data_IF_641210236091
#
_entry.id   IF_641210236091
#
_cell.length_a   1.000
_cell.length_b   1.000
_cell.length_c   1.000
_cell.angle_alpha   90.00
_cell.angle_beta   90.00
_cell.angle_gamma   90.00
#
_symmetry.space_group_name_H-M   'P 1'
#
loop_
_entity.id
_entity.type
_entity.pdbx_description
1 polymer ?
#
# COMPACT_ATOMS: atom_id res chain seq x y z
N UNK A 1 55.21 -0.67 -46.42
CA UNK A 1 53.93 -0.05 -46.20
C UNK A 1 53.80 -0.98 -44.36
N UNK A 2 54.32 -0.89 -43.72
CA UNK A 2 54.24 -1.06 -42.18
C UNK A 2 52.83 -1.10 -41.24
N UNK A 3 52.00 -1.97 -41.02
CA UNK A 3 50.82 -1.84 -40.36
C UNK A 3 51.18 -1.45 -39.38
N UNK A 4 50.75 -0.69 -38.33
CA UNK A 4 51.45 0.29 -36.94
C UNK A 4 50.43 -1.10 -35.89
N UNK A 5 50.69 -1.89 -35.51
CA UNK A 5 49.77 -2.70 -34.38
C UNK A 5 49.19 -1.77 -32.92
N UNK A 6 48.31 -1.33 -33.10
CA UNK A 6 47.65 -0.73 -31.37
C UNK A 6 48.02 -1.30 -30.73
N UNK A 7 48.76 -1.26 -29.29
CA UNK A 7 48.96 -1.51 -28.34
C UNK A 7 48.02 -2.11 -27.60
N UNK A 8 48.07 -3.53 -27.65
CA UNK A 8 46.99 -4.27 -26.65
C UNK A 8 46.53 -3.87 -25.16
N UNK A 9 47.29 -3.21 -24.60
CA UNK A 9 47.23 -2.26 -23.09
C UNK A 9 45.73 -1.06 -23.91
N UNK A 10 45.55 -0.03 -24.66
CA UNK A 10 44.95 0.24 -25.05
C UNK A 10 43.70 -0.23 -25.61
N UNK A 11 43.64 -1.33 -25.87
CA UNK A 11 42.63 -2.11 -25.89
C UNK A 11 41.36 -2.65 -24.57
N UNK A 12 42.70 -3.20 -23.85
CA UNK A 12 42.03 -3.25 -21.97
C UNK A 12 41.47 -1.87 -21.52
N UNK A 13 42.04 -1.24 -21.64
CA UNK A 13 41.29 0.29 -20.53
C UNK A 13 40.01 0.70 -21.51
N UNK A 14 39.90 0.85 -22.46
CA UNK A 14 38.52 1.25 -23.44
C UNK A 14 37.76 -0.39 -23.53
N UNK A 15 38.04 -1.19 -22.77
CA UNK A 15 37.06 -2.68 -22.85
C UNK A 15 36.57 -2.72 -21.66
N UNK A 16 37.05 -2.17 -20.60
CA UNK A 16 37.14 -1.77 -19.31
C UNK A 16 36.00 -1.08 -18.80
N UNK A 17 36.35 0.48 -19.80
CA UNK A 17 35.23 1.46 -20.02
C UNK A 17 34.03 1.27 -20.65
N UNK A 18 33.86 0.25 -21.61
CA UNK A 18 32.90 0.00 -22.16
C UNK A 18 31.87 -0.92 -21.15
N UNK A 19 32.40 -1.34 -20.06
CA UNK A 19 31.81 -2.52 -19.31
C UNK A 19 31.27 -1.98 -17.79
N UNK A 20 31.32 -0.48 -17.66
CA UNK A 20 30.81 -0.45 -16.78
C UNK A 20 29.40 0.95 -17.35
N UNK A 21 29.17 1.44 -18.36
CA UNK A 21 28.27 1.99 -19.33
C UNK A 21 27.17 1.15 -18.93
N UNK A 22 26.47 0.39 -17.78
CA UNK A 22 24.97 0.40 -17.27
C UNK A 22 24.79 1.66 -17.17
N UNK A 23 23.42 2.50 -17.60
CA UNK A 23 23.33 3.67 -17.12
C UNK A 23 22.74 3.37 -15.25
N UNK A 24 23.01 3.44 -14.42
CA UNK A 24 22.64 2.96 -13.23
C UNK A 24 22.15 4.83 -13.04
N UNK A 25 20.96 4.85 -12.89
CA UNK A 25 20.04 6.48 -12.51
C UNK A 25 21.36 7.61 -11.97
N UNK A 26 21.09 7.98 -12.40
CA UNK A 26 21.86 9.53 -12.13
C UNK A 26 21.01 10.25 -11.27
N UNK A 27 21.27 10.84 -9.92
CA UNK A 27 20.81 11.12 -8.73
C UNK A 27 19.81 12.19 -9.39
N UNK A 28 18.29 11.72 -9.34
CA UNK A 28 17.54 12.18 -10.15
C UNK A 28 16.65 12.85 -9.83
N UNK A 29 17.29 14.28 -10.20
CA UNK A 29 16.29 15.66 -9.90
C UNK A 29 14.53 15.36 -9.48
N UNK A 30 14.27 15.51 -8.16
CA UNK A 30 13.05 14.69 -8.42
C UNK A 30 11.91 15.51 -8.79
N UNK A 31 11.07 15.18 -10.04
CA UNK A 31 10.68 16.07 -10.76
C UNK A 31 9.17 16.98 -10.11
N UNK A 32 9.15 16.25 -8.74
CA UNK A 32 7.94 16.54 -8.07
C UNK A 32 8.17 16.62 -6.59
N UNK A 33 8.20 17.51 -5.95
CA UNK A 33 8.35 17.53 -4.22
C UNK A 33 7.73 16.59 -3.38
N UNK A 34 6.06 16.46 -4.00
CA UNK A 34 5.28 16.23 -2.90
C UNK A 34 4.69 14.78 -4.04
N UNK A 35 4.06 13.45 -3.38
CA UNK A 35 3.21 12.89 -3.86
C UNK A 35 1.89 12.96 -4.38
N UNK A 36 2.03 12.89 -5.83
CA UNK A 36 0.90 13.02 -6.34
C UNK A 36 -0.80 12.29 -5.83
N UNK A 37 -0.43 11.05 -5.29
CA UNK A 37 -1.75 10.67 -4.81
C UNK A 37 -1.93 11.08 -3.82
N UNK A 38 -0.77 11.29 -2.28
CA UNK A 38 -0.99 11.93 -1.54
C UNK A 38 -0.16 13.32 -1.17
N UNK A 39 -0.87 14.08 -1.68
CA UNK A 39 0.10 15.54 -1.44
C UNK A 39 0.75 16.35 -0.50
N UNK A 40 0.00 16.00 0.72
CA UNK A 40 0.41 15.46 2.15
C UNK A 40 2.04 15.25 2.31
N UNK A 41 2.49 14.16 1.49
CA UNK A 41 3.31 13.29 1.55
C UNK A 41 4.71 13.82 1.02
N UNK A 42 6.29 13.82 1.04
CA UNK A 42 7.46 14.08 0.43
C UNK A 42 7.54 12.77 -0.33
N UNK A 43 7.83 13.18 -1.50
CA UNK A 43 8.36 12.60 -2.70
C UNK A 43 9.63 11.44 -2.40
N UNK A 44 9.49 10.14 -2.72
CA UNK A 44 11.07 9.76 -2.66
C UNK A 44 11.59 9.12 -3.49
N UNK A 45 13.53 9.64 -4.07
CA UNK A 45 13.54 9.56 -5.10
C UNK A 45 13.32 7.44 -5.52
N UNK A 46 13.46 6.45 -4.55
CA UNK A 46 13.17 5.27 -4.51
C UNK A 46 11.93 4.98 -4.93
N UNK A 47 11.02 5.83 -4.81
CA UNK A 47 9.56 5.09 -5.63
C UNK A 47 9.50 6.23 -6.75
N UNK A 48 9.12 5.79 -8.05
CA UNK A 48 8.94 6.32 -9.52
C UNK A 48 8.34 5.78 -10.47
N UNK A 49 7.60 6.22 -11.39
CA UNK A 49 6.96 5.63 -12.66
C UNK A 49 7.03 6.80 -13.75
N UNK A 50 7.25 6.22 -15.18
CA UNK A 50 7.01 7.05 -15.99
C UNK A 50 5.56 7.32 -16.30
N UNK A 51 5.52 8.60 -16.83
CA UNK A 51 4.28 9.07 -17.67
C UNK A 51 4.26 10.33 -18.45
N UNK A 52 3.79 9.70 -19.30
CA UNK A 52 3.74 10.96 -20.77
C UNK A 52 5.26 11.28 -21.15
N UNK A 53 6.37 10.71 -20.85
CA UNK A 53 7.81 11.04 -21.32
C UNK A 53 8.63 11.34 -19.82
N UNK A 54 7.61 11.33 -18.54
CA UNK A 54 8.15 12.50 -17.56
C UNK A 54 8.38 11.44 -16.30
N UNK A 55 9.51 11.53 -15.28
CA UNK A 55 9.51 10.20 -14.69
C UNK A 55 8.92 10.85 -13.44
N UNK A 56 8.05 10.49 -12.58
CA UNK A 56 7.03 11.01 -11.64
C UNK A 56 7.73 10.39 -10.11
N UNK A 57 7.29 10.65 -9.23
CA UNK A 57 7.84 9.94 -7.64
C UNK A 57 7.03 9.95 -7.22
N UNK A 58 6.98 8.82 -5.87
CA UNK A 58 6.01 9.11 -4.56
C UNK A 58 6.45 8.76 -3.37
N UNK A 59 5.60 8.72 -2.45
CA UNK A 59 5.79 8.47 -0.87
C UNK A 59 6.39 7.10 -0.84
N UNK A 60 5.45 6.49 -1.37
CA UNK A 60 5.50 4.67 -0.96
C UNK A 60 5.06 3.93 -2.18
N UNK A 61 5.79 2.41 -2.11
CA UNK A 61 5.53 1.68 -3.39
C UNK A 61 3.82 1.45 -3.60
N UNK A 62 3.19 1.28 -2.84
CA UNK A 62 1.71 1.35 -3.04
C UNK A 62 0.99 2.32 -4.14
N UNK A 63 1.47 3.59 -3.75
CA UNK A 63 1.49 4.71 -4.62
C UNK A 63 1.96 4.76 -6.00
N UNK A 64 2.41 3.59 -6.28
CA UNK A 64 3.63 4.10 -7.54
C UNK A 64 2.75 2.55 -8.07
N UNK A 65 1.72 1.57 -7.65
CA UNK A 65 0.97 0.52 -8.58
C UNK A 65 -0.56 1.15 -8.60
N UNK A 66 -0.74 2.33 -7.52
CA UNK A 66 -2.68 2.69 -7.77
C UNK A 66 -2.24 3.84 -8.75
N UNK A 67 -1.01 4.29 -9.33
CA UNK A 67 -1.09 5.23 -10.03
C UNK A 67 -0.58 4.83 -11.36
N UNK A 68 0.10 3.57 -11.46
CA UNK A 68 0.41 2.66 -12.58
C UNK A 68 -0.50 2.34 -13.14
N UNK A 69 -1.59 1.28 -12.29
CA UNK A 69 -3.09 1.37 -12.72
C UNK A 69 -4.47 1.77 -13.45
N UNK A 70 -4.10 3.26 -12.99
CA UNK A 70 -5.46 4.29 -13.37
C UNK A 70 -4.36 5.58 -13.32
N UNK A 71 -3.46 6.45 -14.24
CA UNK A 71 -2.84 7.27 -13.51
C UNK A 71 -3.80 8.39 -14.30
N UNK A 72 -4.63 8.29 -14.93
CA UNK A 72 -5.39 9.38 -15.94
C UNK A 72 -6.54 9.98 -14.28
N UNK A 73 -6.37 9.17 -13.21
CA UNK A 73 -6.96 9.74 -12.40
C UNK A 73 -6.82 10.95 -11.49
N UNK A 74 -5.31 11.18 -11.69
CA UNK A 74 -4.14 11.50 -11.15
C UNK A 74 -3.56 12.24 -12.24
N UNK A 75 -4.15 12.57 -13.42
CA UNK A 75 -3.34 13.53 -14.24
C UNK A 75 -3.44 15.23 -13.60
N UNK A 76 -4.59 15.85 -13.35
CA UNK A 76 -4.41 16.73 -12.95
C UNK A 76 -3.89 17.29 -11.57
N UNK A 77 -3.46 16.43 -10.57
CA UNK A 77 -2.24 16.59 -9.56
C UNK A 77 -1.31 16.56 -9.92
N UNK A 78 -0.84 16.04 -10.98
CA UNK A 78 0.75 15.98 -11.74
C UNK A 78 0.44 17.05 -12.42
N UNK A 79 -0.33 17.78 -13.47
CA UNK A 79 -0.06 18.87 -13.93
C UNK A 79 0.20 20.18 -12.56
N UNK A 80 -0.65 20.28 -11.60
CA UNK A 80 -0.31 21.21 -10.82
C UNK A 80 0.76 21.13 -9.92
N UNK A 81 1.78 20.01 -10.02
CA UNK A 81 2.52 19.85 -9.27
C UNK A 81 3.84 20.17 -10.45
N UNK A 82 3.84 20.09 -11.76
CA UNK A 82 4.76 20.81 -12.55
C UNK A 82 4.62 22.11 -12.27
N UNK A 83 3.54 22.57 -12.43
CA UNK A 83 3.61 24.31 -12.71
C UNK A 83 4.13 24.80 -11.68
N UNK A 84 3.94 24.65 -10.60
CA UNK A 84 5.05 25.03 -9.35
C UNK A 84 6.59 24.46 -9.34
N UNK A 85 7.10 24.14 -10.29
CA UNK A 85 8.48 23.60 -10.41
C UNK A 85 9.06 24.50 -10.99
N UNK A 86 8.89 25.56 -11.48
CA UNK A 86 9.74 26.99 -12.15
C UNK A 86 10.08 27.37 -10.93
N UNK A 87 10.46 27.36 -9.90
CA UNK A 87 11.45 28.14 -8.71
C UNK A 87 12.15 26.55 -8.55
N UNK A 88 13.09 26.73 -9.69
CA UNK A 88 15.05 26.31 -9.05
C UNK A 88 15.80 25.74 -9.76
N UNK A 89 16.97 26.33 -10.35
CA UNK A 89 18.44 25.78 -10.68
C UNK A 89 18.44 24.66 -11.72
N UNK A 90 19.08 25.56 -12.72
CA UNK A 90 20.01 24.44 -13.84
C UNK A 90 21.43 24.05 -12.91
N UNK A 91 21.53 22.55 -13.04
CA UNK A 91 23.02 22.14 -12.29
C UNK A 91 23.96 22.40 -13.56
N UNK A 92 24.97 22.33 -13.22
CA UNK A 92 26.53 22.73 -14.28
C UNK A 92 26.60 20.85 -14.62
N UNK A 93 27.19 20.79 -15.48
CA UNK A 93 27.91 19.69 -15.60
C UNK A 93 28.89 18.61 -15.16
N UNK A 94 29.91 19.67 -14.41
CA UNK A 94 30.63 19.10 -13.02
C UNK A 94 29.70 18.57 -11.96
N UNK A 95 28.87 19.28 -11.46
CA UNK A 95 28.02 19.02 -10.73
C UNK A 95 27.43 17.50 -10.61
N UNK A 96 26.85 17.25 -12.25
CA UNK A 96 26.43 16.15 -13.00
C UNK A 96 27.21 14.80 -11.90
N UNK A 97 28.63 14.94 -12.62
CA UNK A 97 29.56 13.79 -13.06
C UNK A 97 30.21 13.41 -11.00
N UNK A 98 30.11 14.82 -9.72
CA UNK A 98 30.06 14.76 -8.73
C UNK A 98 29.16 14.10 -8.31
N UNK A 99 27.50 13.59 -8.73
CA UNK A 99 26.55 13.30 -8.44
C UNK A 99 26.54 11.83 -8.25
N UNK A 100 26.98 11.41 -9.76
CA UNK A 100 27.24 10.43 -9.91
C UNK A 100 28.11 8.92 -9.67
N UNK A 101 29.47 10.36 -8.93
CA UNK A 101 30.81 9.73 -8.26
C UNK A 101 30.35 9.55 -7.05
N UNK A 102 29.79 10.02 -6.17
CA UNK A 102 28.79 10.26 -5.31
C UNK A 102 27.94 9.07 -5.11
N UNK A 103 27.28 8.71 -5.97
CA UNK A 103 25.93 7.66 -5.44
C UNK A 103 26.73 6.40 -5.84
N UNK A 104 27.29 6.50 -6.85
CA UNK A 104 28.58 5.14 -6.92
C UNK A 104 28.92 4.56 -5.56
N UNK A 105 29.57 5.51 -4.30
CA UNK A 105 30.53 5.20 -3.28
C UNK A 105 29.38 4.83 -2.35
N UNK A 106 28.23 5.23 -2.60
CA UNK A 106 27.14 4.54 -1.66
C UNK A 106 26.58 3.46 -1.94
N UNK A 107 26.43 3.07 -2.88
CA UNK A 107 26.00 1.70 -3.39
C UNK A 107 26.67 0.03 -3.12
N UNK A 108 28.02 0.57 -3.48
CA UNK A 108 28.73 -0.70 -3.03
C UNK A 108 30.38 -0.02 -2.68
N UNK A 109 30.75 1.04 -1.08
CA UNK A 109 31.52 1.33 -0.75
C UNK A 109 32.82 0.72 -0.99
N UNK A 110 33.08 -1.07 -0.27
CA UNK A 110 34.06 -1.18 -0.69
C UNK A 110 34.92 -1.76 -1.68
N UNK A 111 33.88 -2.10 -2.94
CA UNK A 111 34.56 -2.46 -4.05
C UNK A 111 34.85 -1.17 -4.70
N UNK A 112 33.98 0.29 -4.70
CA UNK A 112 34.39 1.11 -5.24
C UNK A 112 35.88 1.87 -4.23
N UNK A 113 35.92 1.84 -3.38
CA UNK A 113 37.20 1.69 -2.66
C UNK A 113 38.60 0.92 -3.31
N UNK A 114 37.70 -0.26 -3.49
CA UNK A 114 39.01 -1.23 -3.56
C UNK A 114 39.86 -0.92 -5.51
N UNK A 115 38.54 -0.53 -6.32
CA UNK A 115 38.86 -0.34 -7.71
C UNK A 115 39.24 1.14 -7.68
N UNK A 116 38.90 2.12 -6.80
CA UNK A 116 40.00 3.52 -6.64
C UNK A 116 41.25 3.30 -6.06
N UNK A 117 41.58 2.45 -5.30
CA UNK A 117 42.42 1.84 -4.50
C UNK A 117 43.61 1.62 -5.58
N UNK A 118 43.07 0.61 -6.26
CA UNK A 118 44.03 -0.20 -7.28
C UNK A 118 44.34 0.65 -8.83
N UNK A 119 43.49 1.35 -8.93
CA UNK A 119 43.38 2.34 -10.03
C UNK A 119 44.84 3.68 -9.49
N UNK A 120 44.68 4.21 -9.01
CA UNK A 120 45.81 4.95 -8.08
C UNK A 120 46.82 4.22 -7.74
N UNK A 121 47.18 2.64 -7.15
CA UNK A 121 48.03 2.48 -7.08
C UNK A 121 48.73 1.57 -8.62
N UNK A 122 47.96 1.23 -9.56
CA UNK A 122 48.58 1.61 -10.83
C UNK A 122 48.73 2.65 -11.72
N UNK A 123 48.57 3.67 -11.42
CA UNK A 123 48.67 5.23 -11.54
C UNK A 123 50.20 5.35 -11.14
N UNK A 124 49.84 5.13 -10.13
CA UNK A 124 51.20 5.66 -8.52
C UNK A 124 52.79 4.31 -9.03
N UNK A 125 51.95 2.71 -9.53
CA UNK A 125 53.38 2.17 -10.30
C UNK A 125 54.22 2.85 -11.81
N UNK A 126 53.20 3.93 -12.44
CA UNK A 126 53.92 4.47 -13.54
C UNK A 126 55.18 5.43 -13.40
N UNK A 127 54.69 6.23 -12.12
CA UNK A 127 55.96 7.21 -11.47
C UNK A 127 56.74 6.69 -10.89
N UNK A 128 58.13 6.69 -11.20
CA UNK A 128 59.04 5.94 -10.42
C UNK A 128 59.46 6.31 -8.79
N UNK A 129 59.05 7.61 -8.28
CA UNK A 129 59.28 7.75 -7.16
C UNK A 129 58.25 6.60 -6.14
N UNK A 130 57.17 6.88 -6.86
CA UNK A 130 56.13 5.56 -5.74
C UNK A 130 56.62 3.95 -5.83
N UNK A 131 57.44 3.88 -6.26
CA UNK A 131 57.77 1.88 -6.78
C UNK A 131 58.15 1.56 -5.27
N UNK A 132 58.91 2.51 -4.50
CA UNK A 132 59.36 1.70 -3.00
C UNK A 132 57.88 1.91 -2.21
N UNK A 133 56.79 2.55 -2.42
CA UNK A 133 55.48 2.52 -1.31
C UNK A 133 54.94 1.58 -1.76
N UNK A 134 54.82 1.00 -3.19
CA UNK A 134 53.72 0.08 -3.41
C UNK A 134 54.24 -1.70 -3.60
N UNK A 135 55.65 -1.92 -2.99
CA UNK A 135 55.93 -3.34 -3.09
C UNK A 135 55.38 -4.31 -2.23
N UNK A 136 54.95 -3.96 -0.73
CA UNK A 136 53.79 -4.24 0.49
C UNK A 136 52.82 -4.10 0.95
N UNK A 137 52.36 -2.91 0.80
CA UNK A 137 51.40 -2.28 1.42
C UNK A 137 49.82 -2.45 0.80
N UNK A 138 49.87 -2.50 -0.47
CA UNK A 138 48.58 -2.64 -1.61
C UNK A 138 47.65 -3.62 -0.76
N UNK A 139 48.44 -5.24 -0.40
CA UNK A 139 47.30 -6.22 -0.02
C UNK A 139 46.69 -6.02 1.35
N UNK A 140 47.29 -5.05 2.14
CA UNK A 140 46.85 -5.02 3.34
C UNK A 140 45.81 -4.15 2.89
N UNK A 141 46.12 -3.01 2.14
CA UNK A 141 44.84 -2.00 1.72
C UNK A 141 43.62 -2.48 1.00
N UNK A 142 43.42 -3.63 0.16
CA UNK A 142 42.93 -4.74 -0.22
C UNK A 142 41.82 -5.64 0.75
N UNK A 143 42.83 -5.78 1.70
CA UNK A 143 42.25 -6.65 2.39
C UNK A 143 41.45 -5.33 3.56
N UNK A 144 41.55 -4.39 4.21
CA UNK A 144 40.97 -3.79 4.92
C UNK A 144 39.73 -3.38 3.96
N UNK A 145 39.73 -2.52 2.74
CA UNK A 145 38.82 -2.55 2.20
C UNK A 145 37.70 -3.60 2.17
N UNK A 146 38.25 -4.67 1.84
CA UNK A 146 36.85 -5.65 1.63
C UNK A 146 36.45 -5.89 3.41
N UNK A 147 37.48 -6.02 4.14
CA UNK A 147 36.64 -5.86 5.58
C UNK A 147 35.96 -4.77 6.16
N UNK A 148 35.87 -3.73 5.49
CA UNK A 148 35.08 -2.47 5.28
C UNK A 148 33.95 -2.97 4.83
N UNK A 149 33.66 -3.41 3.75
CA UNK A 149 32.53 -3.82 2.37
C UNK A 149 31.57 -4.93 3.74
N UNK A 150 32.71 -5.75 4.59
CA UNK A 150 32.22 -7.14 4.84
C UNK A 150 31.20 -6.29 6.46
N UNK A 151 31.71 -5.57 6.87
CA UNK A 151 30.92 -4.70 8.05
C UNK A 151 30.33 -3.64 7.67
N UNK A 152 30.17 -3.08 6.74
CA UNK A 152 29.20 -1.93 6.33
C UNK A 152 27.74 -2.91 5.62
N UNK A 153 28.17 -4.13 4.44
CA UNK A 153 26.99 -5.00 4.38
C UNK A 153 25.95 -5.52 5.53
N UNK A 154 26.83 -6.01 6.79
CA UNK A 154 27.08 -6.32 7.99
C UNK A 154 25.84 -5.24 8.91
N UNK A 155 26.02 -4.22 9.01
CA UNK A 155 25.26 -3.01 9.45
C UNK A 155 24.32 -2.51 8.97
N UNK A 156 24.27 -2.90 7.37
CA UNK A 156 22.80 -2.60 6.58
C UNK A 156 21.42 -3.13 6.22
N UNK A 157 22.33 -4.60 6.73
CA UNK A 157 21.08 -5.55 6.78
C UNK A 157 20.84 -5.70 8.31
N UNK A 158 21.65 -5.27 9.74
CA UNK A 158 20.86 -4.99 10.95
C UNK A 158 20.11 -3.25 11.02
N UNK A 159 20.58 -2.36 10.30
CA UNK A 159 19.24 -1.49 9.61
C UNK A 159 18.24 -1.69 9.07
N UNK A 160 17.92 -2.80 7.77
CA UNK A 160 17.10 -3.05 7.52
C UNK A 160 15.97 -4.19 8.49
N UNK A 161 16.55 -4.91 9.38
CA UNK A 161 16.23 -5.54 10.17
C UNK A 161 15.32 -4.83 10.99
N UNK A 162 16.19 -3.80 11.93
CA UNK A 162 15.40 -2.87 12.89
C UNK A 162 14.10 -2.46 12.74
N UNK A 163 14.48 -1.95 11.14
CA UNK A 163 13.52 -0.81 10.32
C UNK A 163 12.17 -1.37 10.04
N UNK A 164 12.23 -3.23 10.00
CA UNK A 164 11.21 -4.04 9.23
C UNK A 164 10.56 -3.79 10.67
N UNK A 165 11.38 -4.46 12.19
CA UNK A 165 11.03 -4.36 13.41
C UNK A 165 10.08 -3.18 13.55
N UNK A 166 10.64 -1.79 13.21
CA UNK A 166 9.69 -0.93 14.04
C UNK A 166 8.44 -0.77 12.93
N UNK A 167 8.60 -1.14 11.48
CA UNK A 167 7.31 -0.91 10.75
C UNK A 167 6.29 -1.66 11.70
N UNK A 168 6.44 -2.89 11.92
CA UNK A 168 5.53 -3.98 12.40
C UNK A 168 4.77 -3.13 14.07
N UNK A 169 6.32 -2.42 14.42
CA UNK A 169 5.85 -1.89 15.51
C UNK A 169 4.29 -0.82 15.76
N UNK A 170 4.99 -0.44 14.95
CA UNK A 170 4.01 0.85 14.31
C UNK A 170 2.68 0.89 13.67
N UNK A 171 2.62 -0.21 13.23
CA UNK A 171 1.53 -0.87 12.30
C UNK A 171 0.90 -1.68 13.74
N UNK A 172 1.09 -1.92 14.42
CA UNK A 172 0.23 -2.80 15.96
C UNK A 172 0.09 -1.63 16.57
N UNK A 173 0.69 -0.46 16.68
CA UNK A 173 -0.03 0.77 17.48
C UNK A 173 -1.25 2.02 16.40
N UNK A 174 -1.44 1.57 15.80
CA UNK A 174 -2.24 1.77 14.51
C UNK A 174 -3.72 1.82 15.33
N UNK A 175 -3.61 0.65 15.88
CA UNK A 175 -5.58 -0.15 16.69
C UNK A 175 -5.25 -0.33 17.76
N UNK A 176 -4.56 0.23 18.92
CA UNK A 176 -4.52 0.13 19.94
C UNK A 176 -6.20 0.66 20.65
N UNK A 177 -7.03 1.45 20.39
CA UNK A 177 -8.00 1.88 20.57
C UNK A 177 -9.13 1.38 20.37
N UNK A 178 -9.34 -0.07 19.42
CA UNK A 178 -10.00 -0.66 19.30
C UNK A 178 -9.83 -1.87 20.26
N UNK A 179 -9.53 -2.18 21.00
CA UNK A 179 -9.40 -2.55 22.40
C UNK A 179 -9.07 -4.26 22.17
N UNK A 180 -9.36 -5.33 22.57
CA UNK A 180 -9.08 -6.79 22.48
C UNK A 180 -9.94 -7.80 23.24
N UNK A 181 -10.64 -8.18 22.07
CA UNK A 181 -10.80 -8.13 20.68
C UNK A 181 -11.23 -6.92 20.09
N UNK A 182 -11.16 -6.71 18.65
CA UNK A 182 -11.49 -5.27 17.98
C UNK A 182 -12.92 -5.14 17.83
N UNK A 183 -13.62 -4.05 18.59
CA UNK A 183 -14.81 -3.74 18.80
C UNK A 183 -14.94 -2.84 17.73
N UNK A 184 -15.99 -3.00 16.66
CA UNK A 184 -16.00 -1.70 15.87
C UNK A 184 -17.21 -0.29 16.92
N UNK A 185 -17.51 1.09 16.50
CA UNK A 185 -17.79 1.79 17.10
C UNK A 185 -19.48 1.18 16.88
N UNK A 186 -20.36 1.63 17.96
CA UNK A 186 -21.41 0.99 18.28
C UNK A 186 -22.17 1.97 17.22
N UNK A 187 -23.47 1.62 16.33
CA UNK A 187 -24.41 2.42 15.25
C UNK A 187 -24.87 3.28 15.81
N UNK A 188 -24.96 4.74 15.83
CA UNK A 188 -26.11 5.69 16.47
C UNK A 188 -27.24 5.21 15.68
N UNK A 189 -27.82 4.80 14.49
CA UNK A 189 -29.00 4.34 14.28
C UNK A 189 -30.02 3.29 14.55
N UNK A 190 -30.90 3.58 14.61
CA UNK A 190 -32.00 2.50 14.57
C UNK A 190 -31.35 0.95 14.44
N UNK A 191 -31.60 0.09 15.25
CA UNK A 191 -31.58 -1.55 15.05
C UNK A 191 -31.89 -1.75 14.00
N UNK A 192 -31.06 -2.65 12.50
CA UNK A 192 -31.52 -3.20 11.74
C UNK A 192 -30.75 -4.17 11.20
N UNK A 193 -30.95 -5.72 11.07
CA UNK A 193 -30.82 -6.77 10.11
C UNK A 193 -30.05 -6.64 9.10
N UNK A 194 -30.30 -5.31 8.32
CA UNK A 194 -29.79 -5.10 6.93
C UNK A 194 -29.33 -3.58 6.72
N UNK A 195 -28.17 -3.45 6.05
CA UNK A 195 -27.91 -1.54 6.30
C UNK A 195 -26.68 -2.12 4.99
N UNK A 196 -27.11 -0.29 4.69
CA UNK A 196 -26.09 -0.52 3.45
C UNK A 196 -25.24 0.93 3.94
N UNK A 197 -23.83 0.82 3.76
CA UNK A 197 -22.77 1.80 3.80
C UNK A 197 -22.20 2.17 2.93
N UNK A 198 -22.29 3.59 2.39
CA UNK A 198 -20.78 4.07 1.32
C UNK A 198 -19.70 4.21 1.85
N UNK A 199 -18.46 4.08 1.17
CA UNK A 199 -17.26 4.22 1.73
C UNK A 199 -16.98 5.28 0.69
N UNK A 200 -16.86 6.46 1.62
CA UNK A 200 -16.05 7.60 0.89
C UNK A 200 -13.91 7.03 0.10
N UNK A 201 -13.86 8.02 -0.80
CA UNK A 201 -12.34 7.94 -0.70
C UNK A 201 -11.74 8.55 0.36
N UNK A 202 -10.28 7.70 0.61
CA UNK A 202 -9.35 8.27 1.62
C UNK A 202 -8.28 9.29 1.01
N UNK A 203 -8.05 9.04 0.00
CA UNK A 203 -7.37 10.11 -1.25
C UNK A 203 -7.66 11.29 -1.32
N UNK A 204 -7.51 12.40 -0.46
CA UNK A 204 -7.80 13.59 -0.74
C UNK A 204 -6.94 14.51 -1.66
N UNK A 205 -7.13 15.08 -2.50
CA UNK A 205 -6.85 16.35 -2.93
C UNK A 205 -7.27 17.19 -3.84
N UNK A 206 -7.09 18.50 -3.79
CA UNK A 206 -7.56 19.26 -5.20
C UNK A 206 -7.34 18.65 -6.43
N UNK A 207 -6.47 17.91 -6.99
CA UNK A 207 -6.95 17.73 -8.17
C UNK A 207 -7.71 16.48 -8.54
N UNK A 208 -7.95 15.61 -7.86
CA UNK A 208 -8.88 14.75 -7.94
C UNK A 208 -10.55 15.32 -8.03
N UNK A 209 -11.21 14.78 -8.49
CA UNK A 209 -12.47 14.71 -8.77
C UNK A 209 -13.20 14.84 -7.15
N UNK A 210 -13.70 16.60 -7.51
CA UNK A 210 -14.61 16.85 -6.34
C UNK A 210 -13.54 16.86 -4.80
N UNK A 211 -12.18 17.18 -5.00
CA UNK A 211 -11.30 16.98 -4.39
C UNK A 211 -10.85 16.00 -3.32
N UNK A 212 -11.86 14.52 -4.21
CA UNK A 212 -11.53 13.52 -3.77
C UNK A 212 -12.95 13.00 -3.13
N UNK A 213 -14.09 14.21 -2.88
CA UNK A 213 -14.96 13.84 -2.10
C UNK A 213 -16.65 13.25 -2.91
N UNK A 214 -15.97 11.69 -3.05
CA UNK A 214 -16.46 11.06 -3.50
C UNK A 214 -16.89 9.86 -2.92
N UNK A 215 -18.04 9.23 -3.34
CA UNK A 215 -17.92 7.46 -3.35
C UNK A 215 -17.37 6.18 -4.05
N UNK A 216 -16.51 5.15 -3.50
CA UNK A 216 -15.61 4.44 -3.88
C UNK A 216 -15.44 3.01 -3.80
N UNK A 217 -16.73 2.47 -2.54
CA UNK A 217 -17.61 1.37 -2.58
C UNK A 217 -18.60 1.06 -1.86
N UNK A 218 -19.41 0.38 -2.01
CA UNK A 218 -20.48 0.34 -1.04
C UNK A 218 -20.54 -1.14 -0.67
N UNK A 219 -21.27 -0.91 0.73
CA UNK A 219 -21.15 -2.45 1.50
C UNK A 219 -22.70 -2.91 1.74
N UNK A 220 -22.94 -3.70 1.42
CA UNK A 220 -24.29 -4.26 1.71
C UNK A 220 -24.53 -5.12 2.47
N UNK A 221 -24.39 -5.06 3.96
CA UNK A 221 -24.72 -6.15 5.12
C UNK A 221 -25.61 -6.67 4.95
N UNK A 222 -26.64 -7.84 5.37
CA UNK A 222 -27.42 -8.70 5.53
C UNK A 222 -27.63 -9.89 6.34
N UNK A 223 -28.42 -10.68 6.57
CA UNK A 223 -28.61 -11.94 7.33
C UNK A 223 -29.36 -12.59 6.10
N UNK A 224 -28.46 -14.10 5.66
CA UNK A 224 -29.60 -14.80 4.60
C UNK A 224 -29.08 -16.24 5.11
N UNK A 225 -29.98 -17.26 4.41
CA UNK A 225 -30.21 -18.64 4.63
C UNK A 225 -28.83 -19.47 3.50
N UNK A 226 -29.13 -21.00 3.62
CA UNK A 226 -28.26 -21.59 2.64
C UNK A 226 -28.61 -21.32 1.01
N UNK A 227 -29.54 -21.37 0.95
CA UNK A 227 -30.23 -20.96 -0.64
C UNK A 227 -30.18 -19.55 -0.78
N UNK A 228 -29.64 -18.39 -0.34
CA UNK A 228 -29.42 -16.78 -0.35
C UNK A 228 -30.61 -16.26 -0.30
N UNK A 229 -31.87 -16.86 0.07
CA UNK A 229 -32.80 -16.00 0.38
C UNK A 229 -32.16 -15.20 1.78
N UNK A 230 -33.02 -13.98 1.65
CA UNK A 230 -32.69 -12.84 2.28
C UNK A 230 -33.86 -13.42 4.26
N UNK A 231 -32.84 -12.99 5.10
CA UNK A 231 -33.43 -12.96 6.28
C UNK A 231 -34.43 -12.08 6.76
N UNK A 232 -35.42 -12.20 7.57
CA UNK A 232 -36.27 -10.53 7.59
C UNK A 232 -36.58 -11.03 9.18
N UNK A 233 -37.05 -9.93 9.91
CA UNK A 233 -37.58 -10.46 10.95
C UNK A 233 -39.03 -11.02 10.95
N UNK A 234 -38.77 -11.83 12.47
CA UNK A 234 -40.13 -12.83 13.03
C UNK A 234 -40.39 -13.98 11.73
N UNK A 235 -38.84 -14.01 10.74
CA UNK A 235 -38.97 -15.01 10.14
C UNK A 235 -38.73 -16.41 11.25
N UNK A 236 -38.87 -17.79 11.06
CA UNK A 236 -37.99 -18.64 11.70
C UNK A 236 -36.59 -18.34 11.15
N UNK A 237 -35.93 -19.08 11.90
CA UNK A 237 -34.42 -19.84 12.04
C UNK A 237 -33.96 -20.53 12.43
N UNK A 238 -33.07 -21.37 11.21
CA UNK A 238 -32.37 -22.44 11.52
C UNK A 238 -30.84 -21.53 12.01
N UNK A 239 -30.25 -21.53 13.20
CA UNK A 239 -28.74 -21.58 13.56
C UNK A 239 -27.59 -21.92 12.62
N UNK A 240 -28.26 -22.95 12.10
CA UNK A 240 -26.99 -23.56 11.65
C UNK A 240 -27.13 -23.84 9.96
N UNK A 241 -28.19 -23.08 9.36
CA UNK A 241 -28.52 -22.15 7.85
C UNK A 241 -28.88 -20.55 8.22
N UNK A 242 -28.11 -20.18 8.86
CA UNK A 242 -27.58 -18.74 9.06
C UNK A 242 -26.44 -18.09 8.92
N UNK A 243 -26.11 -17.25 8.03
CA UNK A 243 -24.95 -16.68 7.20
C UNK A 243 -25.38 -14.92 7.20
N UNK A 244 -24.47 -14.44 7.59
CA UNK A 244 -23.57 -12.79 7.65
C UNK A 244 -23.42 -13.10 6.19
N UNK A 245 -24.17 -11.86 4.78
CA UNK A 245 -23.46 -11.85 3.71
C UNK A 245 -23.20 -10.71 3.71
N UNK A 246 -22.17 -10.26 3.25
CA UNK A 246 -21.25 -8.92 3.00
C UNK A 246 -21.44 -8.88 1.34
N UNK A 247 -21.73 -8.30 0.65
CA UNK A 247 -22.02 -7.72 -0.71
C UNK A 247 -20.87 -6.41 -0.77
N UNK A 248 -20.04 -6.11 -1.25
CA UNK A 248 -18.69 -5.21 -1.93
C UNK A 248 -19.24 -4.90 -3.44
N UNK A 249 -19.61 -3.41 -3.59
CA UNK A 249 -20.20 -3.27 -4.68
C UNK A 249 -18.64 -2.08 -5.42
N UNK A 250 -18.06 -2.15 -6.47
CA UNK A 250 -17.07 -1.22 -6.50
C UNK A 250 -17.72 0.35 -7.29
N UNK A 251 -17.62 1.28 -7.02
CA UNK A 251 -18.57 2.12 -7.79
C UNK A 251 -17.17 2.97 -8.88
N UNK A 252 -18.21 3.18 -10.22
CA UNK A 252 -18.03 3.71 -11.54
C UNK A 252 -16.47 4.69 -11.09
N UNK A 253 -15.71 5.32 -12.36
CA UNK A 253 -15.04 6.07 -11.77
C UNK A 253 -14.28 5.89 -10.96
N UNK A 254 -13.44 4.87 -10.36
CA UNK A 254 -12.77 4.11 -8.91
C UNK A 254 -11.40 3.91 -9.81
N UNK A 255 -10.19 4.01 -8.96
CA UNK A 255 -9.13 3.18 -9.15
C UNK A 255 -9.23 1.97 -9.02
N UNK A 256 -8.90 1.28 -10.41
CA UNK A 256 -8.48 -0.43 -10.68
C UNK A 256 -8.37 -1.04 -9.93
N UNK A 257 -6.89 -0.57 -9.05
CA UNK A 257 -5.85 -1.42 -8.47
C UNK A 257 -6.78 -2.34 -7.19
N UNK A 258 -7.32 -1.81 -6.71
CA UNK A 258 -7.80 -2.19 -5.27
C UNK A 258 -8.86 -3.14 -5.62
N UNK A 259 -9.30 -3.58 -7.05
CA UNK A 259 -10.50 -4.44 -7.86
C UNK A 259 -10.54 -5.30 -8.54
N UNK A 260 -8.90 -5.30 -8.56
CA UNK A 260 -7.99 -6.86 -9.81
C UNK A 260 -8.52 -8.06 -9.38
N UNK A 261 -8.52 -9.36 -9.30
CA UNK A 261 -8.73 -10.57 -9.20
C UNK A 261 -7.85 -10.74 -8.16
N UNK A 262 -6.28 -10.22 -8.62
CA UNK A 262 -5.36 -10.67 -7.62
C UNK A 262 -5.91 -9.84 -6.53
N UNK A 263 -5.95 -8.23 -6.33
CA UNK A 263 -6.55 -7.76 -5.24
C UNK A 263 -7.25 -8.77 -4.44
N UNK A 264 -8.67 -8.76 -4.69
CA UNK A 264 -9.21 -9.18 -4.20
C UNK A 264 -8.77 -10.98 -3.58
N UNK A 265 -8.29 -11.44 -4.21
CA UNK A 265 -8.08 -12.93 -3.72
C UNK A 265 -7.11 -12.97 -2.40
N UNK A 266 -6.75 -11.61 -2.06
CA UNK A 266 -5.94 -11.60 -0.56
C UNK A 266 -7.22 -10.82 0.43
N UNK A 267 -7.97 -10.71 -0.06
CA UNK A 267 -9.27 -10.40 1.04
C UNK A 267 -9.48 -11.51 1.73
N UNK A 268 -10.07 -11.65 2.50
CA UNK A 268 -10.55 -12.57 3.91
C UNK A 268 -11.59 -12.33 4.69
N UNK A 269 -12.86 -13.09 4.81
CA UNK A 269 -13.51 -12.92 6.31
C UNK A 269 -12.74 -13.83 7.23
N UNK A 270 -12.70 -13.59 8.52
CA UNK A 270 -12.43 -14.13 9.51
C UNK A 270 -13.13 -13.89 11.00
N UNK A 271 -13.24 -14.95 11.99
CA UNK A 271 -13.73 -14.10 13.08
C UNK A 271 -12.70 -14.00 14.34
N UNK A 272 -11.34 -14.56 13.89
CA UNK A 272 -10.52 -14.53 14.47
C UNK A 272 -9.84 -12.87 14.62
N UNK A 273 -9.59 -12.23 15.91
CA UNK A 273 -9.04 -11.01 16.35
C UNK A 273 -7.95 -11.63 16.93
N UNK A 274 -7.25 -12.20 17.31
CA UNK A 274 -6.44 -13.02 18.61
C UNK A 274 -5.09 -11.48 17.99
N UNK A 275 -5.16 -11.12 18.86
CA UNK A 275 -3.45 -9.59 18.88
C UNK A 275 -3.01 -9.35 18.08
N UNK A 276 -3.89 -9.12 17.29
CA UNK A 276 -3.85 -8.47 15.50
C UNK A 276 -2.95 -9.21 14.44
N UNK A 277 -3.93 -10.33 14.46
CA UNK A 277 -3.41 -11.17 13.51
C UNK A 277 -1.65 -11.60 12.49
N UNK A 278 -0.54 -10.47 13.71
CA UNK A 278 0.48 -10.50 12.91
C UNK A 278 1.68 -12.11 13.06
N UNK A 279 1.23 -13.05 13.41
CA UNK A 279 2.00 -14.25 13.57
C UNK A 279 1.74 -14.79 12.41
N UNK A 280 2.81 -15.91 11.76
CA UNK A 280 2.28 -17.05 10.70
C UNK A 280 1.05 -17.93 10.89
N UNK A 281 0.26 -17.58 12.58
CA UNK A 281 -0.79 -18.40 12.68
C UNK A 281 -1.59 -18.82 11.97
N UNK A 282 -2.05 -20.08 10.92
CA UNK A 282 -3.08 -20.42 10.05
C UNK A 282 -4.31 -19.79 10.65
N UNK A 283 -4.61 -19.15 9.52
CA UNK A 283 -6.42 -18.22 9.68
C UNK A 283 -7.33 -19.95 9.18
N UNK A 284 -8.03 -20.50 9.95
CA UNK A 284 -8.59 -21.99 9.84
C UNK A 284 -9.94 -21.67 9.36
N UNK A 285 -10.90 -20.50 9.92
CA UNK A 285 -11.66 -20.04 9.71
C UNK A 285 -11.87 -19.37 8.72
N UNK A 286 -10.86 -18.36 7.61
CA UNK A 286 -10.71 -17.74 6.64
C UNK A 286 -11.60 -17.86 5.32
N UNK A 287 -12.72 -16.87 5.18
CA UNK A 287 -13.60 -17.30 3.86
C UNK A 287 -13.20 -15.97 2.82
N UNK A 288 -12.96 -16.36 1.78
CA UNK A 288 -12.85 -15.46 0.65
C UNK A 288 -14.03 -14.92 -0.03
N UNK A 289 -13.72 -13.91 -0.98
CA UNK A 289 -14.47 -13.15 -0.98
C UNK A 289 -15.14 -13.96 -2.74
N UNK A 290 -16.26 -14.15 -3.05
CA UNK A 290 -16.52 -14.17 -4.26
C UNK A 290 -16.88 -13.51 -5.50
N UNK A 291 -16.62 -13.30 -6.61
CA UNK A 291 -16.79 -12.05 -7.94
C UNK A 291 -18.32 -12.79 -8.06
N UNK A 292 -19.37 -11.83 -8.03
CA UNK A 292 -20.44 -11.74 -8.66
C UNK A 292 -20.56 -11.57 -10.19
N UNK A 293 -21.35 -12.50 -11.02
CA UNK A 293 -21.23 -11.89 -12.53
C UNK A 293 -22.18 -10.78 -12.46
N UNK A 294 -22.91 -9.97 -12.02
CA UNK A 294 -23.09 -8.89 -11.96
C UNK A 294 -22.02 -7.71 -11.39
N UNK A 295 -21.39 -6.76 -12.41
CA UNK A 295 -20.91 -5.73 -12.72
C UNK A 295 -20.00 -5.06 -11.02
N UNK A 296 -18.66 -5.44 -10.84
CA UNK A 296 -17.81 -5.12 -10.25
C UNK A 296 -18.15 -5.31 -8.79
N UNK A 297 -19.11 -6.62 -8.22
CA UNK A 297 -19.37 -7.02 -7.04
C UNK A 297 -18.31 -8.15 -6.61
N UNK A 298 -18.47 -8.14 -4.96
CA UNK A 298 -17.70 -9.05 -4.74
C UNK A 298 -18.27 -9.43 -3.17
N UNK A 299 -18.40 -10.55 -2.62
CA UNK A 299 -19.42 -10.85 -1.57
C UNK A 299 -18.48 -12.02 -1.00
N UNK A 300 -18.77 -12.24 0.54
CA UNK A 300 -18.98 -13.22 0.98
C UNK A 300 -19.77 -13.89 2.15
N UNK A 301 -20.04 -15.02 2.43
CA UNK A 301 -21.00 -15.59 3.07
C UNK A 301 -20.82 -16.05 4.47
N UNK A 302 -20.58 -15.90 5.74
CA UNK A 302 -20.06 -16.35 7.01
C UNK A 302 -20.59 -16.64 7.85
N UNK A 303 -20.45 -18.23 8.20
CA UNK A 303 -21.70 -18.87 8.99
C UNK A 303 -21.79 -18.69 10.28
N UNK A 304 -23.15 -18.27 10.52
CA UNK A 304 -23.25 -17.81 12.20
C UNK A 304 -23.05 -19.20 13.16
N UNK A 305 -23.32 -20.65 13.16
CA UNK A 305 -23.55 -21.23 13.93
C UNK A 305 -22.71 -21.39 15.56
N UNK A 306 -21.58 -21.35 15.16
CA UNK A 306 -20.54 -21.23 16.40
C UNK A 306 -20.78 -20.00 17.51
N UNK A 307 -21.63 -18.86 17.06
CA UNK A 307 -22.03 -18.08 17.53
C UNK A 307 -23.40 -17.60 18.79
N UNK A 308 -24.17 -19.02 18.33
CA UNK A 308 -24.60 -19.26 19.48
C UNK A 308 -24.45 -19.10 21.05
N UNK A 309 -24.82 -18.44 21.91
CA UNK A 309 -24.17 -18.48 23.54
C UNK A 309 -25.78 -18.85 24.11
N UNK A 310 -25.58 -19.90 25.13
CA UNK A 310 -26.27 -20.79 25.71
C UNK A 310 -27.43 -21.58 25.61
N UNK A 311 -27.47 -22.60 26.57
CA UNK A 311 -28.19 -23.45 26.08
C UNK A 311 -29.50 -23.99 25.04
N UNK A 312 -29.96 -22.61 25.35
CA UNK A 312 -31.49 -22.17 24.65
C UNK A 312 -31.05 -21.00 23.58
N UNK A 313 -31.51 -21.59 22.61
CA UNK A 313 -30.77 -20.91 21.29
C UNK A 313 -30.97 -19.03 21.07
N UNK A 314 -31.20 -18.38 21.94
CA UNK A 314 -31.98 -16.95 22.00
C UNK A 314 -30.95 -15.73 21.72
N UNK A 315 -29.90 -15.82 22.03
CA UNK A 315 -29.01 -14.96 21.29
C UNK A 315 -27.92 -15.31 20.62
N UNK A 316 -27.56 -15.36 19.29
CA UNK A 316 -26.26 -15.08 18.54
C UNK A 316 -25.97 -13.92 18.44
N UNK A 317 -24.51 -13.68 18.91
CA UNK A 317 -23.50 -12.81 19.24
C UNK A 317 -22.20 -12.84 18.74
N UNK A 318 -21.69 -11.92 17.73
CA UNK A 318 -20.31 -11.79 17.12
C UNK A 318 -20.11 -10.82 16.50
N UNK A 319 -18.66 -11.22 16.45
CA UNK A 319 -17.83 -10.05 15.16
C UNK A 319 -16.83 -11.01 14.64
N UNK A 320 -17.33 -9.95 13.08
CA UNK A 320 -16.60 -11.21 11.98
C UNK A 320 -15.83 -9.65 11.18
N UNK A 321 -14.68 -9.97 10.61
CA UNK A 321 -13.71 -9.09 10.05
C UNK A 321 -13.07 -9.50 8.91
N UNK A 322 -12.84 -8.09 8.32
CA UNK A 322 -12.39 -7.93 6.74
C UNK A 322 -10.88 -7.79 6.55
N UNK A 323 -10.13 -8.61 6.43
CA UNK A 323 -9.02 -8.83 6.09
C UNK A 323 -8.06 -8.53 5.37
N UNK A 324 -7.50 -8.17 5.02
CA UNK A 324 -5.92 -8.51 3.85
C UNK A 324 -4.84 -9.28 4.04
N UNK A 325 -4.31 -10.05 3.40
CA UNK A 325 -3.14 -10.53 3.59
C UNK A 325 -1.79 -9.82 3.36
N UNK A 326 -0.73 -10.17 4.25
CA UNK A 326 0.16 -9.17 4.28
C UNK A 326 1.39 -10.15 4.09
N UNK A 327 2.14 -9.52 3.10
CA UNK A 327 3.30 -10.17 2.36
C UNK A 327 4.75 -10.47 2.92
N UNK A 328 5.68 -10.69 3.11
CA UNK A 328 6.84 -10.27 2.88
C UNK A 328 7.76 -10.48 1.87
N UNK A 329 8.89 -10.41 1.51
CA UNK A 329 9.71 -9.81 0.00
C UNK A 329 9.56 -11.20 -0.65
N UNK A 330 9.32 -12.07 0.20
CA UNK A 330 9.57 -13.68 -0.71
C UNK A 330 8.06 -14.12 -1.19
N UNK A 331 6.98 -12.99 -0.72
CA UNK A 331 5.74 -13.36 -1.07
C UNK A 331 5.05 -14.35 -0.30
N UNK A 332 5.85 -14.86 1.15
CA UNK A 332 4.89 -15.51 1.89
C UNK A 332 4.31 -14.79 2.93
N UNK A 333 2.65 -15.84 3.45
CA UNK A 333 1.88 -14.24 3.93
C UNK A 333 2.71 -14.54 5.60
N UNK A 334 2.64 -13.49 6.12
CA UNK A 334 3.47 -12.86 7.56
C UNK A 334 2.19 -12.46 8.28
N UNK A 335 0.87 -12.24 7.77
CA UNK A 335 -0.45 -12.02 8.70
C UNK A 335 -1.49 -11.01 8.05
N UNK A 336 -2.30 -11.02 8.43
CA UNK A 336 -3.41 -9.80 8.03
C UNK A 336 -3.96 -8.41 8.44
N UNK A 337 -3.74 -7.80 7.70
CA UNK A 337 -4.50 -6.29 8.11
C UNK A 337 -5.98 -5.97 8.04
N UNK A 338 -6.59 -5.53 9.60
CA UNK A 338 -7.74 -5.81 9.70
C UNK A 338 -8.37 -4.42 8.63
N UNK A 339 -9.11 -4.36 8.01
CA UNK A 339 -10.08 -3.00 7.37
C UNK A 339 -11.39 -2.71 8.09
N UNK A 340 -12.22 -3.72 8.28
CA UNK A 340 -13.55 -3.97 8.88
C UNK A 340 -14.03 -4.86 9.57
N UNK A 341 -15.04 -4.29 10.66
CA UNK A 341 -15.73 -5.11 11.52
C UNK A 341 -17.36 -5.27 11.08
N UNK A 342 -17.94 -6.14 11.38
CA UNK A 342 -19.16 -6.72 11.37
C UNK A 342 -19.56 -7.33 12.57
N UNK A 343 -20.44 -6.49 13.37
CA UNK A 343 -20.70 -6.94 15.10
C UNK A 343 -22.62 -6.85 14.39
N UNK A 344 -22.91 -8.30 15.40
CA UNK A 344 -24.27 -8.92 14.93
C UNK A 344 -24.54 -8.89 16.78
N UNK A 345 -25.65 -8.84 17.20
CA UNK A 345 -26.44 -9.31 18.34
C UNK A 345 -27.99 -9.83 17.87
N UNK A 346 -28.02 -10.96 17.77
CA UNK A 346 -29.07 -11.67 17.06
C UNK A 346 -30.02 -12.02 18.28
N UNK A 347 -31.04 -11.62 18.46
CA UNK A 347 -31.96 -12.12 19.63
C UNK A 347 -33.09 -13.32 18.58
N UNK A 348 -33.81 -14.01 19.12
CA UNK A 348 -34.49 -15.14 18.95
C UNK A 348 -35.60 -15.39 20.05
N UNK A 349 -36.80 -15.33 19.85
CA UNK A 349 -37.95 -15.30 20.35
C UNK A 349 -39.08 -16.23 19.72
N UNK A 350 -39.04 -17.30 20.83
CA UNK A 350 -39.59 -18.91 19.75
C UNK A 350 -39.40 -19.45 18.73
N UNK A 351 -37.49 -19.07 18.26
CA UNK A 351 -36.95 -19.51 16.91
C UNK A 351 -37.37 -18.73 16.44
N UNK A 352 -37.87 -17.42 16.44
CA UNK A 352 -38.01 -16.17 15.24
C UNK A 352 -37.28 -15.35 15.62
N UNK A 353 -36.62 -14.02 14.62
CA UNK A 353 -35.77 -13.33 14.70
C UNK A 353 -36.71 -12.52 15.27
N UNK A 354 -36.15 -11.56 16.62
CA UNK A 354 -36.65 -10.58 17.39
C UNK A 354 -35.96 -9.31 16.15
N UNK A 355 -37.15 -8.42 16.24
CA UNK A 355 -37.22 -6.54 15.94
C UNK A 355 -36.04 -6.06 16.39
N UNK A 356 -35.68 -6.52 17.86
CA UNK A 356 -34.45 -6.07 18.55
C UNK A 356 -33.12 -6.48 18.24
N UNK A 357 -33.35 -7.37 17.19
CA UNK A 357 -31.97 -7.51 16.70
C UNK A 357 -31.21 -6.81 15.44
N UNK A 358 -29.86 -6.45 15.81
CA UNK A 358 -29.24 -5.60 15.23
C UNK A 358 -28.07 -6.30 14.19
N UNK A 359 -27.37 -5.63 13.93
CA UNK A 359 -26.30 -5.74 12.85
C UNK A 359 -25.59 -4.36 12.58
N UNK A 360 -24.44 -4.37 12.38
CA UNK A 360 -23.99 -3.05 12.08
C UNK A 360 -22.35 -3.74 11.21
N UNK A 361 -21.50 -2.52 11.22
CA UNK A 361 -20.40 -2.23 10.53
C UNK A 361 -19.47 -1.42 11.10
N UNK A 362 -18.30 -1.05 11.62
CA UNK A 362 -17.42 -0.54 11.32
C UNK A 362 -15.89 0.10 11.16
N UNK A 363 -15.00 0.85 10.79
CA UNK A 363 -14.05 0.73 10.11
C UNK A 363 -12.89 0.02 11.66
N UNK A 364 -12.23 -0.60 11.18
CA UNK A 364 -10.53 -1.08 11.88
C UNK A 364 -9.47 -0.66 11.69
N UNK A 365 -9.18 0.44 11.53
CA UNK A 365 -7.90 1.13 11.04
C UNK A 365 -8.05 2.72 10.97
N UNK A 366 -7.22 3.21 11.26
CA UNK A 366 -6.35 4.67 11.39
C UNK A 366 -6.17 5.01 10.37
N UNK A 367 -6.37 6.00 9.78
CA UNK A 367 -6.37 7.19 8.43
C UNK A 367 -4.75 7.74 8.16
N UNK A 368 -4.62 6.71 7.30
CA UNK A 368 -2.35 7.42 6.53
C UNK A 368 -2.08 8.34 6.71
N UNK A 369 -3.53 9.43 5.84
CA UNK A 369 -3.80 10.71 6.32
C UNK A 369 -3.83 11.51 7.13
N UNK A 370 -2.48 11.90 7.71
CA UNK A 370 -2.19 12.36 8.55
C UNK A 370 -3.15 13.69 9.06
N UNK A 371 -3.57 14.08 10.28
CA UNK A 371 -3.75 15.44 10.79
C UNK A 371 -4.53 16.81 10.09
N UNK A 372 -4.21 17.08 8.22
CA UNK A 372 -4.36 18.42 7.96
C UNK A 372 -5.66 18.23 7.27
N UNK A 373 -6.17 16.64 6.78
CA UNK A 373 -7.33 16.66 5.96
C UNK A 373 -8.19 16.09 7.05
N UNK A 374 -8.08 15.94 8.02
CA UNK A 374 -9.28 14.89 9.24
C UNK A 374 -10.50 14.43 8.46
N UNK A 375 -10.38 14.07 7.38
CA UNK A 375 -12.03 13.38 6.87
C UNK A 375 -12.84 12.79 7.85
N UNK A 376 -13.83 13.33 8.40
CA UNK A 376 -14.88 13.36 9.38
C UNK A 376 -15.54 11.59 8.92
N UNK A 377 -15.21 10.69 10.22
CA UNK A 377 -15.95 9.02 9.83
C UNK A 377 -16.77 9.09 8.91
N UNK A 378 -18.10 9.87 9.18
CA UNK A 378 -19.22 10.24 8.24
C UNK A 378 -18.98 10.60 6.92
N UNK A 379 -17.67 11.50 6.49
CA UNK A 379 -17.49 11.12 5.12
C UNK A 379 -17.00 9.89 4.20
N UNK A 380 -16.63 9.14 5.53
CA UNK A 380 -15.53 8.04 4.73
C UNK A 380 -15.98 7.18 4.77
N UNK A 381 -17.09 6.65 6.05
CA UNK A 381 -18.00 5.53 5.75
C UNK A 381 -19.03 5.92 6.34
N UNK A 382 -20.30 5.98 5.37
CA UNK A 382 -21.59 6.47 5.72
C UNK A 382 -22.78 5.46 5.83
N UNK A 383 -23.87 6.39 6.37
CA UNK A 383 -25.18 5.03 6.25
C UNK A 383 -26.20 6.04 4.91
N UNK A 384 -25.60 7.86 4.74
CA UNK A 384 -26.16 8.53 3.96
C UNK A 384 -25.26 8.43 2.68
N UNK A 385 -26.19 8.02 1.23
CA UNK A 385 -25.59 8.19 0.62
C UNK A 385 -24.40 9.27 -0.02
N UNK A 386 -23.50 8.64 0.20
CA UNK A 386 -22.28 9.17 -0.94
C UNK A 386 -22.13 9.51 -2.02
N UNK A 387 -21.85 10.35 -3.04
CA UNK A 387 -21.55 11.01 -4.29
C UNK A 387 -21.00 10.26 -4.90
N UNK A 388 -21.37 9.80 -5.75
CA UNK A 388 -20.22 8.64 -7.07
C UNK A 388 -19.59 9.76 -7.92
N UNK A 389 -18.29 9.35 -8.24
CA UNK A 389 -17.57 9.75 -9.53
C UNK A 389 -18.30 9.94 -10.51
N UNK A 390 -18.29 11.04 -11.24
CA UNK A 390 -19.16 11.16 -12.34
C UNK A 390 -18.09 11.68 -13.60
N UNK A 391 -17.23 12.09 -13.28
CA UNK A 391 -16.24 12.07 -14.50
C UNK A 391 -15.97 10.39 -15.56
N UNK A 392 -17.01 10.67 -16.63
CA UNK A 392 -16.53 9.85 -17.84
C UNK A 392 -15.09 10.32 -18.63
N UNK A 393 -14.29 10.02 -18.64
CA UNK A 393 -13.16 10.41 -19.55
C UNK A 393 -12.51 11.71 -18.94
N UNK A 394 -11.30 12.23 -19.41
CA UNK A 394 -10.18 13.21 -19.08
C UNK A 394 -10.97 14.28 -19.29
N UNK A 395 -12.37 14.52 -19.24
CA UNK A 395 -12.95 16.08 -18.68
C UNK A 395 -12.77 16.84 -18.03
N UNK A 396 -11.77 18.05 -18.04
CA UNK A 396 -11.60 19.24 -17.00
C UNK A 396 -13.22 19.68 -16.56
N UNK A 397 -13.66 19.62 -15.51
CA UNK A 397 -14.78 20.05 -15.25
C UNK A 397 -14.70 20.41 -13.32
N UNK A 398 -14.16 21.51 -12.90
CA UNK A 398 -13.91 21.66 -11.46
C UNK A 398 -15.21 22.44 -11.02
N UNK A 399 -16.47 21.73 -11.12
CA UNK A 399 -18.14 22.31 -10.28
C UNK A 399 -17.90 21.07 -9.29
N UNK A 400 -17.76 21.69 -8.03
CA UNK A 400 -18.32 20.81 -6.96
C UNK A 400 -19.92 20.52 -7.32
N UNK A 401 -20.29 19.10 -7.41
CA UNK A 401 -21.57 18.76 -7.17
C UNK A 401 -22.14 17.98 -5.24
N UNK A 402 -22.26 19.15 -5.34
CA UNK A 402 -22.95 18.71 -3.42
C UNK A 402 -23.91 17.71 -4.32
N UNK A 403 -23.94 16.91 -2.86
CA UNK A 403 -25.40 16.41 -2.53
C UNK A 403 -26.24 16.89 -3.45
N UNK A 404 -27.10 15.74 -4.05
CA UNK A 404 -28.83 15.93 -4.77
C UNK A 404 -29.57 16.23 -3.02
N UNK A 405 -30.19 17.61 -2.79
CA UNK A 405 -30.76 17.58 -2.27
C UNK A 405 -32.45 16.69 -2.35
N UNK A 406 -32.55 15.79 -1.17
CA UNK A 406 -33.95 15.15 -1.59
C UNK A 406 -34.78 16.17 -1.66
N UNK A 407 -35.51 16.23 -2.64
CA UNK A 407 -37.14 16.41 -2.91
C UNK A 407 -37.79 15.72 -2.22
#
# INVERSE_FOLDING_TARGET
>A
MAMHSIPIKLLFISLCTLLLSSPLAIGAKLNNLRCPIEPTELAIPKYKSEYKGDIIFFCCAECVDLFDESPEIYAKSIEEIKSNKNLNVQKTFIQKIIDVTWNLFFQIPGTFLAFFTLAICLIFRTLDFAKAFTKSSWKYMLIACLIFDLFYTQSTIKKTSKKRLLIDKVHSTTFLEYGEPLIPAISKLPASISKTYYRGNDERNPGLYNGGNYRTAEFTIDLCNNSNEKIIYNSSIDHKNLFLRVTITKTPNTSKHFWTDEKMNTIYATSNSGKFHWSKDQVIDSMNLSKLDSKNEWQFKYPLEKFSVGDETRLIKGIIYLCEKRFNDSGNVIGGRFHYAFQFDLKTISNKLSDSSDLWMGPLYRKRSLRIWEIPESEWLSTDPIPINQITGSGNNPILIGIDKKD
#
